data_IF_229009545554
#
_entry.id   IF_229009545554
#
_cell.length_a   1.000
_cell.length_b   1.000
_cell.length_c   1.000
_cell.angle_alpha   90.00
_cell.angle_beta   90.00
_cell.angle_gamma   90.00
#
_symmetry.space_group_name_H-M   'P 1'
#
loop_
_entity.id
_entity.type
_entity.pdbx_description
1 polymer ?
#
# COMPACT_ATOMS: atom_id res chain seq x y z
N UNK A 1 -15.35 8.53 7.33
CA UNK A 1 -15.66 9.72 6.71
C UNK A 1 -16.42 9.48 5.71
N UNK A 2 -17.08 10.63 5.13
CA UNK A 2 -18.32 10.42 4.17
C UNK A 2 -18.47 11.68 3.03
N UNK A 3 -16.76 11.46 2.45
CA UNK A 3 -16.79 12.80 1.30
C UNK A 3 -17.55 12.17 -0.07
N UNK A 4 -17.41 13.04 -1.03
CA UNK A 4 -17.47 12.49 -2.47
C UNK A 4 -16.28 13.26 -3.02
N UNK A 5 -16.33 13.06 -4.59
CA UNK A 5 -15.54 13.51 -5.80
C UNK A 5 -15.36 15.13 -5.65
N UNK A 6 -16.43 15.21 -5.43
CA UNK A 6 -16.55 17.52 -5.38
C UNK A 6 -16.21 18.26 -4.07
N UNK A 7 -16.62 17.39 -2.77
CA UNK A 7 -16.17 17.36 -1.77
C UNK A 7 -15.71 16.59 -1.05
N UNK A 8 -14.10 16.28 -1.04
CA UNK A 8 -13.22 15.15 -0.56
C UNK A 8 -13.61 15.47 0.87
N UNK A 9 -12.91 14.57 1.72
CA UNK A 9 -12.55 15.22 3.43
C UNK A 9 -11.50 15.12 3.86
N UNK A 10 -10.34 16.00 3.83
CA UNK A 10 -9.06 16.29 3.89
C UNK A 10 -8.62 16.60 5.16
N UNK A 11 -8.04 15.52 5.71
CA UNK A 11 -6.61 15.66 6.99
C UNK A 11 -5.54 15.82 6.79
N UNK A 12 -4.55 17.06 7.47
CA UNK A 12 -3.20 17.43 6.54
C UNK A 12 -3.17 18.36 7.85
N UNK A 13 -1.71 18.89 7.83
CA UNK A 13 -0.82 19.69 9.07
C UNK A 13 -1.78 20.39 9.36
N UNK A 14 -1.26 20.80 10.10
CA UNK A 14 -2.08 22.18 11.02
C UNK A 14 -1.01 23.43 10.86
N UNK A 15 0.47 23.25 10.20
CA UNK A 15 1.15 24.37 9.82
C UNK A 15 0.35 25.11 8.20
N UNK A 16 0.81 26.42 7.97
CA UNK A 16 0.03 27.15 7.19
C UNK A 16 0.67 26.63 5.68
N UNK A 17 -0.12 26.56 4.70
CA UNK A 17 0.47 25.78 3.24
C UNK A 17 1.78 26.98 3.05
N UNK A 18 2.52 25.97 2.11
CA UNK A 18 3.52 26.52 1.95
C UNK A 18 5.38 25.74 3.34
N UNK A 19 4.65 25.79 4.35
CA UNK A 19 5.34 25.01 5.59
C UNK A 19 5.08 23.69 5.43
N UNK A 20 4.21 23.07 5.36
CA UNK A 20 3.42 21.60 5.67
C UNK A 20 4.80 20.55 4.61
N UNK A 21 4.99 19.40 6.02
CA UNK A 21 6.05 18.44 5.22
C UNK A 21 5.72 17.08 5.78
N UNK A 22 6.19 16.17 4.92
CA UNK A 22 6.11 14.69 5.77
C UNK A 22 5.74 14.63 7.42
N UNK A 23 5.43 13.85 8.29
CA UNK A 23 5.63 13.73 9.28
C UNK A 23 5.48 14.97 10.09
N UNK A 24 4.55 15.98 9.68
CA UNK A 24 3.84 16.93 10.68
C UNK A 24 2.86 16.24 11.64
N UNK A 25 2.46 15.30 11.47
CA UNK A 25 1.38 14.80 12.15
C UNK A 25 1.11 13.20 12.14
N UNK A 26 0.45 12.61 13.50
CA UNK A 26 0.87 11.06 13.32
C UNK A 26 -0.25 10.18 12.21
N UNK A 27 -0.91 11.05 11.38
CA UNK A 27 -2.05 10.46 10.68
C UNK A 27 -3.16 9.95 11.37
N UNK A 28 -3.78 8.81 10.96
CA UNK A 28 -5.25 8.31 11.29
C UNK A 28 -5.05 6.84 12.16
N UNK A 29 -5.25 6.94 13.38
CA UNK A 29 -4.92 5.57 13.98
C UNK A 29 -6.23 4.87 14.25
N UNK A 30 -6.96 3.95 13.99
CA UNK A 30 -8.01 3.04 13.89
C UNK A 30 -7.66 1.99 14.67
N UNK A 31 -8.19 1.61 15.73
CA UNK A 31 -8.06 0.29 16.47
C UNK A 31 -9.59 -0.72 16.50
N UNK A 32 -9.42 -1.57 16.01
CA UNK A 32 -10.42 -2.70 16.18
C UNK A 32 -10.89 -3.73 16.16
N UNK A 33 -12.05 -4.85 16.45
CA UNK A 33 -11.60 -6.52 16.63
C UNK A 33 -11.77 -7.20 16.15
N UNK A 34 -10.63 -6.93 14.77
CA UNK A 34 -10.90 -8.02 14.27
C UNK A 34 -9.91 -8.88 14.47
N UNK A 35 -9.81 -10.03 13.43
CA UNK A 35 -8.53 -11.16 14.01
C UNK A 35 -6.98 -10.91 13.54
N UNK A 36 -6.29 -10.82 14.38
CA UNK A 36 -4.60 -10.45 14.21
C UNK A 36 -4.31 -11.87 14.57
N UNK A 37 -2.52 -11.84 14.48
CA UNK A 37 -1.49 -12.55 15.13
C UNK A 37 -1.56 -13.09 16.65
N UNK A 38 -1.77 -11.76 17.45
CA UNK A 38 -1.23 -11.42 18.80
C UNK A 38 -2.32 -11.82 19.68
N UNK A 39 -2.57 -12.76 20.62
CA UNK A 39 -3.38 -13.40 21.50
C UNK A 39 -3.27 -12.09 22.73
N UNK A 40 -2.28 -11.79 22.99
CA UNK A 40 -1.93 -10.44 24.25
C UNK A 40 -2.08 -9.09 23.74
N UNK A 41 -2.53 -8.09 24.83
CA UNK A 41 -2.55 -7.01 24.05
C UNK A 41 -1.08 -6.70 23.77
N UNK A 42 -1.39 -5.62 22.84
CA UNK A 42 0.30 -5.24 22.49
C UNK A 42 0.01 -3.49 22.50
N UNK A 43 0.95 -2.84 22.58
CA UNK A 43 0.81 -1.18 22.78
C UNK A 43 0.51 -1.28 21.06
N UNK A 44 -0.19 0.15 20.56
CA UNK A 44 0.01 0.35 18.90
C UNK A 44 1.45 1.12 19.20
N UNK A 45 2.02 1.81 18.04
CA UNK A 45 3.23 2.77 17.86
C UNK A 45 2.60 3.97 18.23
N UNK A 46 3.69 4.70 18.10
CA UNK A 46 3.31 6.49 18.11
C UNK A 46 3.26 6.61 19.73
N UNK A 47 3.11 6.04 20.81
CA UNK A 47 3.02 5.95 22.32
C UNK A 47 1.36 6.29 22.49
N UNK A 48 0.58 5.92 21.44
CA UNK A 48 -0.54 6.45 21.86
C UNK A 48 -1.47 6.43 22.94
N UNK A 49 -1.23 5.01 23.97
CA UNK A 49 -1.54 4.22 24.85
C UNK A 49 -2.68 3.85 24.84
N UNK A 50 -2.99 3.23 23.52
CA UNK A 50 -4.03 2.49 22.57
C UNK A 50 -3.38 0.97 22.96
N UNK A 51 -4.44 0.06 22.97
CA UNK A 51 -3.64 -1.76 22.63
C UNK A 51 -4.70 -2.02 21.72
N UNK A 52 -4.11 -3.12 20.88
CA UNK A 52 -5.19 -3.92 20.24
C UNK A 52 -4.45 -5.77 20.62
N UNK A 53 -5.57 -6.25 20.14
CA UNK A 53 -4.67 -7.56 20.23
C UNK A 53 -5.85 -8.24 19.39
N UNK A 54 -5.84 -9.54 18.92
CA UNK A 54 -6.80 -10.48 17.58
C UNK A 54 -8.25 -10.87 18.50
N UNK A 55 -8.95 -10.65 17.74
CA UNK A 55 -10.46 -10.43 18.07
C UNK A 55 -11.21 -11.75 18.23
N UNK A 56 -12.32 -11.46 17.99
CA UNK A 56 -12.65 -13.00 17.88
C UNK A 56 -13.46 -13.61 16.55
N UNK A 57 -13.57 -12.68 15.40
CA UNK A 57 -14.18 -12.99 14.20
C UNK A 57 -13.47 -11.27 13.72
N UNK A 58 -13.81 -11.62 11.95
CA UNK A 58 -13.31 -10.29 11.39
C UNK A 58 -14.34 -9.63 10.59
N UNK A 59 -15.67 -9.58 11.42
CA UNK A 59 -17.05 -9.38 10.99
C UNK A 59 -17.55 -7.64 11.31
N UNK A 60 -17.07 -7.41 12.55
CA UNK A 60 -16.92 -5.87 13.18
C UNK A 60 -16.35 -5.03 11.77
N UNK A 61 -16.96 -3.48 12.54
CA UNK A 61 -16.83 -2.17 11.61
C UNK A 61 -16.27 -1.20 12.56
N UNK A 62 -15.03 -0.97 11.89
CA UNK A 62 -14.71 0.37 12.71
C UNK A 62 -14.71 2.06 11.92
N UNK A 63 -16.00 1.72 11.17
CA UNK A 63 -16.50 2.74 9.93
C UNK A 63 -15.80 2.82 8.88
N UNK A 64 -16.56 3.29 7.84
CA UNK A 64 -15.93 2.96 6.48
C UNK A 64 -15.57 4.46 6.02
N UNK A 65 -14.54 4.69 5.41
CA UNK A 65 -13.75 5.70 4.64
C UNK A 65 -14.18 5.68 3.26
N UNK A 66 -14.53 7.16 2.79
CA UNK A 66 -15.02 7.27 1.31
C UNK A 66 -14.75 8.71 0.86
N UNK A 67 -13.57 9.03 -0.10
CA UNK A 67 -13.31 10.05 -0.54
C UNK A 67 -12.14 10.96 0.59
N UNK A 68 -11.33 10.54 0.91
CA UNK A 68 -10.84 11.14 1.82
C UNK A 68 -9.16 11.06 1.64
N UNK A 69 -8.47 12.53 2.07
CA UNK A 69 -7.52 12.41 1.65
C UNK A 69 -6.85 13.31 2.87
N UNK A 70 -5.52 11.95 2.88
CA UNK A 70 -4.47 12.14 4.58
C UNK A 70 -3.32 12.90 3.74
N UNK A 71 -3.21 13.96 4.44
CA UNK A 71 -1.46 14.76 3.48
C UNK A 71 -0.58 14.64 5.12
N UNK A 72 0.54 14.75 4.70
CA UNK A 72 1.66 14.66 5.81
C UNK A 72 1.79 14.14 7.11
N UNK A 73 1.06 13.24 6.73
CA UNK A 73 0.98 12.22 7.88
C UNK A 73 2.63 11.27 7.71
N UNK A 74 3.27 10.60 9.03
CA UNK A 74 4.46 9.96 8.97
C UNK A 74 5.07 10.16 10.33
N UNK A 75 4.48 10.91 11.55
CA UNK A 75 5.74 11.49 12.34
C UNK A 75 6.48 10.38 12.93
N UNK A 76 7.48 10.43 13.54
CA UNK A 76 8.36 9.96 13.90
C UNK A 76 8.61 10.55 15.66
N UNK A 77 7.70 9.76 16.54
CA UNK A 77 7.44 10.44 17.80
C UNK A 77 8.82 9.90 18.91
N UNK A 78 9.47 8.62 18.18
CA UNK A 78 10.72 8.38 19.20
C UNK A 78 11.37 7.72 18.32
N UNK A 79 12.75 7.65 18.31
CA UNK A 79 13.86 6.50 17.32
C UNK A 79 13.01 5.59 17.41
N UNK A 80 12.73 5.07 15.23
CA UNK A 80 12.15 3.75 15.25
C UNK A 80 11.01 3.37 16.23
N UNK A 81 10.06 4.43 16.24
CA UNK A 81 8.73 4.54 17.39
C UNK A 81 7.92 5.48 15.81
N UNK A 82 7.70 5.30 14.51
CA UNK A 82 6.75 6.25 13.31
C UNK A 82 5.58 5.83 13.89
N UNK A 83 4.39 6.82 12.96
CA UNK A 83 3.22 6.58 13.03
C UNK A 83 2.77 7.03 11.46
N UNK A 84 1.86 6.35 10.94
CA UNK A 84 1.53 6.26 9.42
C UNK A 84 0.32 7.21 8.95
N UNK A 85 0.24 7.16 8.01
CA UNK A 85 -0.76 7.96 7.24
C UNK A 85 -2.25 7.11 7.75
N UNK A 86 -1.93 6.06 7.33
CA UNK A 86 -3.60 5.34 7.86
C UNK A 86 -3.11 3.97 8.85
N UNK A 87 -2.53 3.75 9.77
CA UNK A 87 -2.52 2.98 11.02
C UNK A 87 -3.80 2.13 11.62
N UNK A 88 -3.85 0.75 11.14
CA UNK A 88 -5.08 0.02 11.17
C UNK A 88 -4.58 -1.38 12.02
N UNK A 89 -5.42 -1.11 13.47
CA UNK A 89 -4.69 -2.40 14.09
C UNK A 89 -6.12 -3.16 13.92
N UNK A 90 -6.22 -4.55 13.47
CA UNK A 90 -6.88 -5.37 13.87
C UNK A 90 -8.23 -4.83 13.10
N UNK A 91 -8.48 -4.26 11.99
CA UNK A 91 -9.80 -3.62 11.46
C UNK A 91 -10.33 -4.63 10.75
N UNK A 92 -11.81 -4.82 11.05
CA UNK A 92 -12.68 -5.98 10.65
C UNK A 92 -13.10 -5.88 8.96
N UNK A 93 -13.43 -6.37 8.56
CA UNK A 93 -14.24 -7.17 7.32
C UNK A 93 -15.15 -6.03 6.82
N UNK A 94 -15.92 -5.73 7.84
CA UNK A 94 -17.06 -4.44 8.14
C UNK A 94 -16.72 -2.76 7.67
N UNK A 95 -15.10 -3.01 7.46
CA UNK A 95 -14.65 -1.47 6.98
C UNK A 95 -14.33 -1.90 5.94
N UNK A 96 -14.37 -0.55 5.11
CA UNK A 96 -14.22 -0.26 3.94
C UNK A 96 -13.62 1.10 3.67
N UNK A 97 -12.47 0.84 2.66
CA UNK A 97 -11.78 2.00 2.46
C UNK A 97 -12.66 2.71 0.80
N UNK A 98 -12.59 3.44 0.28
CA UNK A 98 -13.28 3.49 -0.92
C UNK A 98 -12.52 5.16 -1.49
N UNK A 99 -11.84 5.02 -2.43
CA UNK A 99 -11.02 6.42 -2.83
C UNK A 99 -10.36 7.34 -1.59
N UNK A 100 -9.24 6.70 -0.66
CA UNK A 100 -8.49 6.69 -0.18
C UNK A 100 -7.01 7.60 -0.99
N UNK A 101 -6.52 8.78 -0.54
CA UNK A 101 -5.33 9.29 -1.25
C UNK A 101 -4.70 9.31 0.33
N UNK A 102 -3.58 9.00 0.35
CA UNK A 102 -2.45 9.28 1.53
C UNK A 102 -1.43 9.90 0.80
N UNK A 103 -1.13 11.23 1.22
CA UNK A 103 -0.22 12.28 0.13
C UNK A 103 1.22 12.41 1.05
N UNK A 104 2.10 12.69 0.44
CA UNK A 104 3.46 12.86 0.98
C UNK A 104 3.38 12.62 2.64
N UNK A 105 3.55 11.02 3.15
CA UNK A 105 3.58 10.62 4.69
C UNK A 105 5.01 10.45 4.44
N UNK A 106 5.43 10.58 5.67
CA UNK A 106 6.72 10.54 6.07
C UNK A 106 7.29 8.86 6.45
N UNK A 107 6.79 8.23 6.92
CA UNK A 107 6.29 6.76 7.43
C UNK A 107 5.14 6.19 6.25
N UNK A 108 4.55 5.01 6.65
CA UNK A 108 3.87 4.24 5.86
C UNK A 108 2.66 5.37 5.32
N UNK A 109 2.08 4.60 4.41
CA UNK A 109 0.98 5.41 3.50
C UNK A 109 0.12 4.68 4.38
N UNK A 110 -0.28 3.28 4.48
CA UNK A 110 -1.05 2.32 4.89
C UNK A 110 -0.29 1.06 5.39
N UNK A 111 -0.83 1.33 6.75
CA UNK A 111 -0.30 0.54 7.73
C UNK A 111 -1.33 -0.97 8.29
N UNK A 112 -1.25 -2.07 8.23
CA UNK A 112 -2.39 -3.01 9.02
C UNK A 112 -1.75 -3.99 9.70
N UNK A 113 -1.82 -4.04 11.19
CA UNK A 113 -1.67 -5.24 12.11
C UNK A 113 -3.13 -6.13 11.98
N UNK A 114 -2.94 -7.14 10.88
CA UNK A 114 -4.36 -7.87 11.38
C UNK A 114 -5.64 -7.40 11.10
N UNK A 115 -6.65 -7.78 10.80
CA UNK A 115 -7.82 -7.92 10.35
C UNK A 115 -8.24 -8.50 8.90
N UNK A 116 -8.98 -7.86 8.47
CA UNK A 116 -9.76 -7.77 7.14
C UNK A 116 -10.59 -6.94 6.27
N UNK A 117 -10.36 -5.58 6.74
CA UNK A 117 -10.79 -4.42 5.97
C UNK A 117 -10.54 -4.69 4.28
N UNK A 118 -11.67 -3.93 3.39
CA UNK A 118 -11.58 -3.81 2.02
C UNK A 118 -11.39 -2.45 1.70
N UNK A 119 -10.20 -2.80 0.41
CA UNK A 119 -10.36 -1.07 -0.39
C UNK A 119 -9.93 -0.94 -1.72
N UNK A 120 -11.05 0.12 -2.13
CA UNK A 120 -11.00 0.41 -3.35
C UNK A 120 -10.35 1.96 -3.61
N UNK A 121 -9.44 1.71 -5.33
CA UNK A 121 -8.93 3.58 -5.30
C UNK A 121 -8.22 3.75 -4.15
N UNK A 122 -7.30 2.71 -4.27
CA UNK A 122 -6.55 3.38 -3.24
C UNK A 122 -5.11 4.72 -3.67
N UNK A 123 -4.70 5.57 -3.45
CA UNK A 123 -3.61 6.44 -3.92
C UNK A 123 -2.35 6.73 -2.97
N UNK A 124 -1.48 6.41 -3.07
CA UNK A 124 -0.42 6.60 -2.14
C UNK A 124 0.57 7.37 -2.99
N UNK A 125 0.81 8.56 -2.78
CA UNK A 125 1.94 9.64 -3.40
C UNK A 125 2.41 10.02 -2.64
N UNK A 126 4.65 10.22 -3.08
CA UNK A 126 5.27 10.84 -2.32
C UNK A 126 5.70 10.44 -1.17
N UNK A 127 5.18 8.95 -0.88
CA UNK A 127 5.90 8.23 0.32
C UNK A 127 7.56 8.33 0.77
N UNK A 128 7.97 8.51 1.76
CA UNK A 128 9.19 8.35 2.08
C UNK A 128 9.55 7.31 2.95
N UNK A 129 8.62 6.36 3.27
CA UNK A 129 8.98 4.71 3.78
C UNK A 129 8.03 4.34 2.94
N UNK A 130 7.21 3.03 3.30
CA UNK A 130 6.83 1.90 2.04
C UNK A 130 5.07 2.76 1.83
N UNK A 131 4.39 2.36 1.15
CA UNK A 131 3.44 2.78 0.48
C UNK A 131 1.94 2.43 1.00
N UNK A 132 2.08 0.75 1.55
CA UNK A 132 1.29 -0.20 1.65
C UNK A 132 2.10 -1.24 2.64
N UNK A 133 1.64 -1.17 4.04
CA UNK A 133 2.45 -2.39 5.04
C UNK A 133 1.31 -2.93 5.40
N UNK A 134 1.28 -4.47 5.24
CA UNK A 134 0.08 -5.29 5.51
C UNK A 134 1.06 -6.77 6.50
N UNK A 135 0.73 -6.45 7.66
CA UNK A 135 1.10 -7.37 8.32
C UNK A 135 0.15 -7.99 9.49
N UNK A 136 0.73 -9.18 10.48
CA UNK A 136 0.01 -9.70 11.76
C UNK A 136 -0.93 -10.32 11.36
N UNK A 137 -0.88 -11.10 9.83
CA UNK A 137 -1.87 -12.11 9.81
C UNK A 137 -3.27 -11.55 8.69
N UNK A 138 -2.99 -10.29 8.78
CA UNK A 138 -4.14 -9.46 7.58
C UNK A 138 -4.64 -10.42 6.48
N UNK A 139 -6.19 -10.30 5.82
CA UNK A 139 -6.96 -11.49 5.27
C UNK A 139 -7.66 -10.51 4.35
N UNK A 140 -7.35 -8.93 4.25
CA UNK A 140 -8.61 -8.50 3.97
C UNK A 140 -8.29 -8.37 2.20
N UNK A 141 -8.59 -7.00 1.24
CA UNK A 141 -8.78 -7.08 -0.27
C UNK A 141 -8.48 -5.78 -0.79
N UNK A 142 -8.21 -5.75 -1.78
CA UNK A 142 -7.39 -4.19 -2.29
C UNK A 142 -7.61 -4.80 -3.79
N UNK A 143 -8.54 -3.60 -4.43
CA UNK A 143 -8.71 -3.79 -5.88
C UNK A 143 -8.23 -2.10 -6.43
N UNK A 144 -7.25 -1.62 -7.30
CA UNK A 144 -7.21 -0.67 -8.00
C UNK A 144 -6.29 0.24 -6.72
N UNK A 145 -5.18 0.25 -6.70
CA UNK A 145 -4.20 0.42 -5.86
C UNK A 145 -3.11 1.56 -6.66
N UNK A 146 -2.44 2.59 -6.58
CA UNK A 146 -1.75 3.52 -7.44
C UNK A 146 -0.40 3.70 -6.28
N UNK A 147 0.84 3.20 -6.12
CA UNK A 147 1.86 3.91 -6.05
C UNK A 147 2.38 4.66 -5.79
N UNK A 148 3.10 5.52 -5.76
CA UNK A 148 3.93 6.44 -7.01
C UNK A 148 4.96 7.29 -6.14
N UNK A 149 5.91 7.12 -5.90
CA UNK A 149 6.87 7.33 -4.79
C UNK A 149 7.58 8.97 -5.25
N UNK A 150 8.38 9.88 -4.80
CA UNK A 150 8.71 11.55 -5.73
C UNK A 150 10.44 11.18 -5.24
N UNK A 151 10.50 12.33 -5.83
CA UNK A 151 12.06 11.99 -5.53
C UNK A 151 12.17 13.11 -3.66
N UNK A 152 13.74 12.45 -3.31
CA UNK A 152 13.85 12.36 -1.86
C UNK A 152 13.96 13.95 -1.23
N UNK A 153 14.11 14.46 -2.73
CA UNK A 153 14.40 15.59 -2.18
C UNK A 153 13.08 16.49 -2.07
N UNK A 154 11.99 15.82 -2.11
CA UNK A 154 10.78 16.19 -1.64
C UNK A 154 10.43 16.89 -0.68
N UNK A 155 11.29 16.59 0.36
CA UNK A 155 11.02 17.12 1.69
C UNK A 155 10.52 15.42 2.82
N UNK A 156 10.70 15.59 3.76
CA UNK A 156 11.33 14.75 4.95
C UNK A 156 12.57 13.83 4.99
N UNK A 157 12.90 12.78 5.96
CA UNK A 157 14.05 12.36 5.47
C UNK A 157 13.31 10.65 5.16
N UNK A 158 13.53 10.11 4.48
CA UNK A 158 13.63 8.60 3.37
C UNK A 158 14.16 7.56 4.36
N UNK A 159 13.14 6.76 4.54
CA UNK A 159 13.66 5.34 5.11
C UNK A 159 14.64 4.89 4.70
N UNK A 160 14.96 3.92 5.47
CA UNK A 160 16.29 3.02 4.80
C UNK A 160 16.03 2.06 4.09
N UNK A 161 14.77 2.09 3.61
CA UNK A 161 14.30 0.92 2.98
C UNK A 161 12.58 1.11 2.50
N UNK A 162 12.63 2.20 1.66
CA UNK A 162 11.03 2.71 1.18
C UNK A 162 10.67 1.75 -0.32
N UNK A 163 9.99 0.71 -0.04
CA UNK A 163 9.61 -0.17 -0.87
C UNK A 163 7.82 0.33 -1.08
N UNK A 164 7.71 0.25 -2.53
CA UNK A 164 6.11 0.55 -2.90
C UNK A 164 5.41 -0.61 -1.87
N UNK A 165 5.69 -2.19 -2.04
CA UNK A 165 5.00 -2.97 -0.98
C UNK A 165 5.75 -3.48 0.24
N UNK A 166 5.69 -3.47 1.83
CA UNK A 166 6.50 -4.54 2.79
C UNK A 166 4.94 -5.13 3.64
N UNK A 167 5.24 -6.24 3.30
CA UNK A 167 4.41 -7.08 4.01
C UNK A 167 4.88 -8.58 4.57
N UNK A 168 4.60 -8.55 5.47
CA UNK A 168 5.42 -9.56 6.78
C UNK A 168 3.73 -10.81 7.15
N UNK A 169 3.84 -12.25 6.75
CA UNK A 169 3.43 -13.33 7.19
C UNK A 169 3.11 -13.66 8.89
N UNK A 170 3.64 -14.23 9.34
CA UNK A 170 3.85 -13.94 10.80
C UNK A 170 5.11 -13.62 11.87
N UNK A 171 4.41 -12.36 12.86
CA UNK A 171 6.05 -11.95 13.63
C UNK A 171 6.48 -12.62 14.63
N UNK A 172 7.51 -12.80 14.19
CA UNK A 172 8.56 -14.05 15.12
C UNK A 172 8.09 -14.33 16.60
N UNK A 173 7.71 -13.01 17.23
CA UNK A 173 7.41 -13.20 18.67
C UNK A 173 5.80 -13.08 19.45
N UNK A 174 4.74 -13.53 18.43
CA UNK A 174 3.93 -13.51 18.92
C UNK A 174 3.27 -15.28 19.62
N UNK A 175 2.53 -14.60 20.27
CA UNK A 175 1.82 -17.02 21.32
C UNK A 175 0.48 -16.33 19.86
N UNK A 176 0.45 -17.14 19.07
CA UNK A 176 -0.59 -17.34 18.22
C UNK A 176 -1.78 -17.77 19.21
N UNK A 177 -2.80 -16.70 18.57
CA UNK A 177 -3.89 -16.36 19.36
C UNK A 177 -4.68 -18.32 18.79
N UNK A 178 -5.82 -18.48 19.64
CA UNK A 178 -6.71 -19.57 19.25
C UNK A 178 -7.63 -19.50 18.01
N UNK A 179 -7.66 -18.28 17.86
CA UNK A 179 -8.42 -17.44 16.82
C UNK A 179 -7.42 -17.14 15.78
N UNK A 180 -6.13 -17.26 15.77
CA UNK A 180 -5.54 -16.59 14.57
C UNK A 180 -5.10 -17.22 13.63
N UNK A 181 -5.56 -16.43 12.18
CA UNK A 181 -4.69 -16.43 11.53
C UNK A 181 -3.53 -16.90 11.15
N UNK A 182 -2.99 -18.02 10.41
CA UNK A 182 -1.94 -18.38 10.38
C UNK A 182 -0.32 -17.62 9.49
N UNK A 183 -1.01 -16.56 9.01
CA UNK A 183 0.01 -15.54 8.24
C UNK A 183 -1.22 -14.44 7.51
N UNK A 184 -0.66 -13.76 7.02
CA UNK A 184 -1.15 -12.10 5.96
C UNK A 184 -1.16 -13.04 4.42
N UNK A 185 -2.69 -12.56 4.48
CA UNK A 185 -2.79 -13.40 2.95
C UNK A 185 -4.16 -12.27 2.29
N UNK A 186 -3.04 -11.61 2.32
CA UNK A 186 -4.00 -10.33 1.36
C UNK A 186 -4.65 -10.95 0.17
N UNK A 187 -5.52 -10.80 -0.75
CA UNK A 187 -6.08 -10.78 -1.72
C UNK A 187 -6.02 -8.83 -2.69
N UNK A 188 -5.14 -9.05 -3.62
CA UNK A 188 -4.93 -7.86 -3.88
C UNK A 188 -4.70 -7.82 -5.90
N UNK A 189 -6.02 -6.65 -6.70
CA UNK A 189 -6.04 -6.79 -8.09
C UNK A 189 -4.83 -5.50 -8.44
N UNK A 190 -5.29 -5.29 -9.91
CA UNK A 190 -5.41 -4.00 -10.09
C UNK A 190 -3.90 -2.93 -9.50
N UNK A 191 -2.99 -2.74 -9.78
CA UNK A 191 -2.13 -2.41 -9.14
C UNK A 191 -1.25 -1.55 -9.73
N UNK A 192 -0.47 -0.12 -9.09
CA UNK A 192 1.03 0.10 -10.26
C UNK A 192 1.66 0.88 -8.88
N UNK A 193 2.65 0.44 -8.88
CA UNK A 193 3.97 0.85 -8.68
C UNK A 193 5.17 1.08 -9.26
N UNK A 194 5.18 2.52 -8.47
CA UNK A 194 6.34 3.59 -9.63
C UNK A 194 6.71 4.10 -8.67
N UNK A 195 8.27 3.63 -8.42
CA UNK A 195 9.49 3.34 -7.76
C UNK A 195 10.31 5.10 -7.62
N UNK A 196 10.32 5.46 -8.75
CA UNK A 196 11.49 6.66 -9.33
C UNK A 196 12.85 6.38 -8.20
N UNK A 197 13.22 5.59 -8.89
CA UNK A 197 14.59 4.93 -8.30
C UNK A 197 15.19 5.65 -7.36
N UNK A 198 14.26 5.27 -6.35
CA UNK A 198 14.83 5.63 -4.83
C UNK A 198 14.83 5.02 -3.84
N UNK A 199 16.76 5.30 -3.34
CA UNK A 199 17.29 4.07 -2.74
C UNK A 199 16.98 3.33 -2.06
N UNK A 200 16.88 1.80 -2.13
CA UNK A 200 17.11 0.95 -1.30
C UNK A 200 15.44 0.22 -1.42
N UNK A 201 14.94 0.99 -2.12
CA UNK A 201 13.56 0.52 -2.26
C UNK A 201 13.35 -0.65 -3.26
N UNK A 202 12.42 -1.81 -3.17
CA UNK A 202 11.65 -2.58 -4.00
C UNK A 202 10.80 -2.05 -4.51
N UNK A 203 10.15 -3.10 -5.59
CA UNK A 203 8.50 -2.73 -6.03
C UNK A 203 7.76 -3.46 -4.60
N UNK A 204 8.15 -4.48 -4.13
CA UNK A 204 7.58 -5.18 -2.97
C UNK A 204 8.40 -6.21 -2.42
N UNK A 205 8.62 -6.03 -1.11
CA UNK A 205 9.43 -6.56 0.03
C UNK A 205 8.65 -7.40 0.79
N UNK A 206 8.52 -8.67 0.33
CA UNK A 206 7.73 -9.81 1.31
C UNK A 206 7.91 -11.11 1.84
N UNK A 207 7.89 -10.82 3.12
CA UNK A 207 8.91 -11.57 4.37
C UNK A 207 7.57 -12.84 4.48
N UNK A 208 7.81 -13.67 6.34
CA UNK A 208 7.65 -14.06 7.11
C UNK A 208 6.35 -15.09 6.82
N UNK A 209 6.25 -15.67 5.82
CA UNK A 209 5.72 -16.75 5.17
C UNK A 209 4.35 -15.76 4.57
N UNK A 210 4.59 -14.92 4.30
CA UNK A 210 2.99 -14.30 3.59
C UNK A 210 2.59 -15.31 2.26
N UNK A 211 1.18 -15.25 2.36
CA UNK A 211 0.51 -16.28 1.26
C UNK A 211 0.17 -15.43 0.06
N UNK A 212 0.02 -14.10 0.23
CA UNK A 212 -0.58 -12.81 -0.32
C UNK A 212 -0.74 -13.68 -1.99
N UNK A 213 -1.81 -13.40 -2.68
CA UNK A 213 -2.77 -13.48 -4.11
C UNK A 213 -2.61 -12.05 -4.86
N UNK A 214 -1.44 -11.65 -5.50
CA UNK A 214 -1.49 -10.78 -6.33
C UNK A 214 -1.74 -10.78 -7.77
N UNK A 215 -2.53 -9.47 -8.66
CA UNK A 215 -2.80 -10.10 -10.07
C UNK A 215 -2.95 -8.31 -10.54
N UNK A 216 -3.17 -8.71 -11.70
CA UNK A 216 -2.62 -7.62 -12.70
C UNK A 216 -2.32 -6.29 -12.37
N UNK A 217 -1.20 -6.65 -12.20
CA UNK A 217 -0.05 -5.84 -11.38
C UNK A 217 0.83 -5.35 -12.51
N UNK A 218 0.97 -3.65 -12.09
CA UNK A 218 2.10 -3.37 -12.64
C UNK A 218 3.78 -2.61 -11.72
N UNK A 219 5.17 -2.68 -11.85
CA UNK A 219 5.77 -2.35 -10.84
C UNK A 219 7.75 -2.07 -11.69
N UNK A 220 7.66 -0.83 -11.57
CA UNK A 220 8.42 0.09 -12.34
C UNK A 220 9.32 1.28 -11.39
N UNK A 221 10.62 0.78 -12.12
CA UNK A 221 11.37 2.00 -11.13
C UNK A 221 12.03 2.24 -9.65
N UNK A 222 12.11 0.75 -9.09
CA UNK A 222 12.52 0.85 -7.97
C UNK A 222 13.84 0.62 -7.70
N UNK A 223 14.57 1.13 -6.91
CA UNK A 223 16.23 0.85 -7.24
C UNK A 223 16.69 -0.17 -7.00
N UNK A 224 16.47 -1.37 -5.82
CA UNK A 224 17.17 -2.17 -5.64
C UNK A 224 16.32 -3.41 -6.22
N UNK A 225 15.48 -3.63 -7.05
CA UNK A 225 14.97 -4.45 -7.56
C UNK A 225 13.18 -4.42 -7.96
N UNK A 226 12.79 -5.19 -8.22
CA UNK A 226 11.29 -5.59 -8.59
C UNK A 226 10.48 -6.19 -7.60
N UNK A 227 10.70 -7.56 -7.39
CA UNK A 227 10.16 -7.91 -5.88
C UNK A 227 11.83 -8.77 -5.21
N UNK A 228 11.44 -8.28 -3.59
CA UNK A 228 12.15 -9.00 -3.25
C UNK A 228 11.53 -10.09 -1.72
N UNK A 229 11.63 -11.34 -2.16
CA UNK A 229 10.66 -12.62 -1.40
C UNK A 229 11.82 -13.10 -0.48
N UNK A 230 11.77 -13.06 0.99
CA UNK A 230 12.28 -13.29 1.90
C UNK A 230 12.04 -14.28 2.83
N UNK A 231 12.65 -15.75 2.87
CA UNK A 231 12.23 -16.45 3.61
C UNK A 231 12.90 -16.45 5.05
N UNK A 232 12.10 -15.77 6.30
CA UNK A 232 12.64 -16.14 7.32
C UNK A 232 11.58 -17.16 8.22
N UNK A 233 12.75 -18.33 8.65
CA UNK A 233 12.07 -19.92 9.44
C UNK A 233 10.94 -19.55 10.55
N UNK A 234 10.06 -18.83 10.35
CA UNK A 234 9.13 -18.55 11.80
C UNK A 234 8.23 -19.46 11.42
N UNK A 235 8.12 -20.79 11.42
CA UNK A 235 7.15 -22.27 11.88
C UNK A 235 5.75 -22.44 11.22
N UNK A 236 5.53 -21.94 10.00
CA UNK A 236 4.12 -22.22 9.11
C UNK A 236 4.61 -22.70 8.04
N UNK A 237 3.67 -23.65 7.22
CA UNK A 237 3.60 -24.01 5.86
C UNK A 237 4.22 -23.12 4.72
N UNK A 238 5.08 -22.98 4.30
CA UNK A 238 5.74 -22.64 3.36
C UNK A 238 5.19 -22.11 2.22
N UNK A 239 3.67 -21.67 1.84
CA UNK A 239 2.68 -20.92 1.20
C UNK A 239 2.98 -19.86 0.60
N UNK A 240 4.15 -20.13 -0.85
CA UNK A 240 4.44 -18.70 -1.42
C UNK A 240 3.27 -17.68 -1.93
N UNK A 241 3.55 -16.62 -1.52
CA UNK A 241 3.02 -15.39 -2.61
C UNK A 241 2.59 -15.62 -3.73
N UNK A 242 1.53 -15.52 -4.55
CA UNK A 242 1.23 -16.07 -6.05
C UNK A 242 0.73 -14.70 -6.57
N UNK A 243 1.80 -14.48 -7.87
CA UNK A 243 1.62 -13.59 -8.35
C UNK A 243 0.73 -14.26 -10.48
N UNK A 244 -0.06 -13.25 -10.78
CA UNK A 244 -1.06 -13.70 -12.05
C UNK A 244 -1.07 -12.36 -12.54
N UNK A 245 -0.75 -12.48 -13.82
CA UNK A 245 -0.20 -11.15 -15.19
C UNK A 245 -0.10 -9.81 -13.80
N UNK A 246 0.73 -10.27 -13.19
CA UNK A 246 2.42 -8.61 -13.00
C UNK A 246 2.94 -8.91 -14.39
N UNK A 247 3.59 -7.68 -14.64
CA UNK A 247 4.40 -7.33 -14.94
C UNK A 247 5.56 -6.74 -14.47
N UNK A 248 6.64 -6.39 -14.37
CA UNK A 248 7.95 -6.11 -13.77
C UNK A 248 8.78 -5.25 -15.12
N UNK A 249 9.31 -4.20 -14.45
CA UNK A 249 10.49 -3.57 -14.88
C UNK A 249 11.43 -4.64 -15.69
N UNK A 250 12.16 -4.76 -17.01
CA UNK A 250 12.84 -5.82 -17.25
C UNK A 250 13.99 -5.42 -17.24
N UNK A 251 14.58 -4.10 -16.91
CA UNK A 251 15.90 -3.92 -16.49
C UNK A 251 16.10 -4.13 -15.20
N UNK A 252 15.40 -4.65 -14.51
CA UNK A 252 15.91 -4.68 -12.99
C UNK A 252 15.30 -6.31 -12.60
N UNK A 253 16.56 -6.53 -11.34
CA UNK A 253 16.76 -7.75 -10.55
C UNK A 253 15.26 -7.94 -9.65
N UNK A 254 15.32 -8.94 -9.04
CA UNK A 254 14.46 -9.22 -8.42
C UNK A 254 15.52 -9.25 -6.89
N UNK A 255 16.07 -9.11 -5.72
CA UNK A 255 15.97 -9.77 -4.86
C UNK A 255 16.18 -11.33 -4.33
N UNK A 256 15.73 -11.17 -2.97
CA UNK A 256 16.11 -12.50 -2.77
C UNK A 256 14.92 -13.44 -3.54
N UNK A 257 14.71 -14.50 -3.88
CA UNK A 257 13.71 -15.21 -4.41
C UNK A 257 13.30 -16.57 -3.85
N UNK A 258 13.75 -17.20 -2.30
CA UNK A 258 13.53 -18.30 -2.11
C UNK A 258 11.60 -18.37 -1.69
N UNK A 259 11.46 -17.60 -1.37
CA UNK A 259 10.19 -17.99 -0.80
C UNK A 259 8.67 -17.57 -2.07
N UNK A 260 9.02 -17.50 -3.25
CA UNK A 260 8.01 -17.46 -4.25
C UNK A 260 8.33 -17.09 -5.59
N UNK A 261 7.45 -17.62 -6.70
CA UNK A 261 7.39 -17.56 -8.04
C UNK A 261 7.39 -16.43 -8.64
N UNK A 262 8.36 -15.71 -9.16
CA UNK A 262 8.32 -14.22 -9.85
C UNK A 262 8.27 -14.42 -10.87
N UNK A 263 7.27 -12.59 -11.29
CA UNK A 263 6.78 -12.72 -12.90
C UNK A 263 7.15 -12.61 -13.19
N UNK A 264 6.87 -12.36 -14.94
CA UNK A 264 8.16 -11.99 -16.61
C UNK A 264 8.50 -10.93 -16.06
N UNK A 265 9.33 -10.51 -16.87
CA UNK A 265 10.01 -9.15 -16.81
C UNK A 265 9.33 -8.81 -18.00
N UNK A 266 8.59 -7.39 -18.01
CA UNK A 266 7.62 -7.02 -19.53
C UNK A 266 7.77 -5.48 -19.85
N UNK A 267 8.86 -4.68 -18.93
CA UNK A 267 8.38 -3.08 -19.00
C UNK A 267 9.68 -2.91 -19.26
N UNK A 268 9.58 -2.20 -20.69
CA UNK A 268 10.56 -1.30 -20.78
C UNK A 268 10.78 0.21 -20.58
N UNK A 269 9.53 0.45 -20.30
CA UNK A 269 9.18 1.56 -20.12
C UNK A 269 8.44 2.28 -19.08
N UNK A 270 8.07 3.35 -18.83
CA UNK A 270 7.16 3.92 -17.49
C UNK A 270 6.03 3.47 -18.30
N UNK A 271 5.51 2.50 -17.17
CA UNK A 271 3.66 1.55 -17.73
C UNK A 271 2.36 2.79 -17.55
N UNK A 272 2.92 3.99 -17.26
CA UNK A 272 1.58 5.32 -17.31
C UNK A 272 2.04 5.96 -18.60
N UNK A 273 1.24 6.73 -18.46
CA UNK A 273 0.64 8.30 -19.76
C UNK A 273 1.72 8.92 -19.36
N UNK A 274 1.75 10.13 -18.31
CA UNK A 274 2.45 10.69 -17.08
C UNK A 274 2.52 10.65 -15.82
N UNK A 275 3.64 10.65 -14.90
CA UNK A 275 3.95 11.19 -13.89
C UNK A 275 3.96 12.53 -13.57
N UNK A 276 3.56 13.32 -14.01
CA UNK A 276 3.16 15.18 -14.28
C UNK A 276 4.93 15.72 -13.56
N UNK A 277 4.62 16.67 -13.42
CA UNK A 277 5.80 17.61 -12.65
C UNK A 277 6.72 17.08 -11.45
N UNK A 278 5.49 16.52 -10.44
CA UNK A 278 5.95 16.21 -9.50
C UNK A 278 6.86 15.27 -9.33
N UNK A 279 7.13 14.84 -10.19
CA UNK A 279 8.34 13.65 -10.13
C UNK A 279 9.67 14.47 -10.60
N UNK A 280 9.61 15.89 -11.16
CA UNK A 280 11.08 16.27 -11.79
C UNK A 280 11.47 17.65 -11.38
N UNK A 281 9.95 18.59 -10.85
CA UNK A 281 10.21 19.87 -10.41
C UNK A 281 10.45 19.88 -8.80
N UNK A 282 11.33 19.98 -8.54
CA UNK A 282 11.21 19.86 -6.61
C UNK A 282 10.18 19.88 -6.07
N UNK A 283 9.36 18.98 -6.49
CA UNK A 283 7.88 18.44 -6.27
C UNK A 283 6.56 19.63 -6.25
N UNK A 284 6.32 20.84 -7.10
CA UNK A 284 6.01 21.40 -7.13
C UNK A 284 4.40 21.32 -7.84
N UNK A 285 4.60 20.03 -8.67
CA UNK A 285 3.23 19.43 -9.44
C UNK A 285 2.58 20.50 -9.78
N UNK A 286 3.10 21.51 -10.97
CA UNK A 286 2.66 22.40 -11.91
C UNK A 286 1.87 21.65 -12.83
N UNK A 287 1.91 20.05 -13.36
CA UNK A 287 1.20 19.04 -13.60
C UNK A 287 0.99 18.00 -12.95
N UNK A 288 -0.17 17.22 -13.25
CA UNK A 288 -0.74 16.40 -12.52
C UNK A 288 -0.44 14.68 -13.21
N UNK A 289 -0.07 13.67 -12.49
CA UNK A 289 0.32 12.73 -12.72
C UNK A 289 -1.42 12.34 -14.14
N UNK A 290 -1.32 11.46 -14.91
CA UNK A 290 -1.74 10.85 -15.83
C UNK A 290 -1.66 9.33 -15.40
N UNK A 291 -2.18 8.28 -14.76
CA UNK A 291 -1.59 7.22 -14.12
C UNK A 291 -2.59 5.99 -15.03
N UNK A 292 -3.05 6.66 -16.01
CA UNK A 292 -3.69 5.27 -17.39
C UNK A 292 -2.64 4.73 -17.79
N UNK A 293 -3.02 3.48 -18.09
CA UNK A 293 -1.56 2.44 -18.87
C UNK A 293 -1.30 2.89 -20.21
N UNK A 294 0.20 2.68 -20.25
CA UNK A 294 0.46 3.16 -21.54
C UNK A 294 1.64 1.57 -21.60
N UNK A 295 1.82 2.17 -22.67
CA UNK A 295 3.14 0.79 -23.81
C UNK A 295 2.85 -0.54 -23.14
N UNK A 296 3.37 -1.45 -22.64
CA UNK A 296 2.74 -2.79 -22.46
C UNK A 296 2.55 -2.96 -21.79
N UNK A 297 2.01 -2.56 -20.65
CA UNK A 297 0.82 -2.50 -19.81
C UNK A 297 -0.63 -2.08 -20.26
N UNK A 298 -0.46 -1.32 -21.13
CA UNK A 298 -1.89 -1.14 -22.32
C UNK A 298 -2.19 -1.65 -23.23
N UNK A 299 -0.83 -2.65 -23.73
CA UNK A 299 -1.20 -3.63 -24.94
C UNK A 299 -2.21 -4.69 -24.71
N UNK A 300 -1.78 -5.09 -22.88
CA UNK A 300 -2.63 -5.92 -22.51
C UNK A 300 -3.60 -5.87 -21.71
N UNK A 301 -4.44 -4.70 -21.94
CA UNK A 301 -5.52 -4.19 -21.17
C UNK A 301 -6.82 -4.95 -22.33
N UNK A 302 -7.79 -5.72 -21.45
CA UNK A 302 -9.16 -5.51 -22.43
C UNK A 302 -9.08 -7.49 -22.89
N UNK A 303 -7.40 -8.11 -22.72
CA UNK A 303 -7.52 -9.65 -22.18
C UNK A 303 -8.35 -10.05 -20.87
N UNK A 304 -8.83 -10.95 -21.23
CA UNK A 304 -9.83 -11.71 -20.18
C UNK A 304 -8.74 -12.01 -19.03
N UNK A 305 -8.68 -11.38 -17.70
CA UNK A 305 -7.31 -11.72 -16.71
C UNK A 305 -8.38 -12.95 -15.89
N UNK A 306 -8.19 -14.20 -15.32
CA UNK A 306 -9.35 -15.00 -14.94
C UNK A 306 -8.56 -14.64 -13.28
N UNK A 307 -7.46 -14.32 -12.94
CA UNK A 307 -7.17 -14.23 -11.70
C UNK A 307 -8.12 -13.32 -10.69
N UNK A 308 -8.52 -14.06 -9.57
CA UNK A 308 -9.77 -13.68 -9.03
C UNK A 308 -10.69 -13.61 -9.00
N UNK A 309 -11.01 -13.69 -10.34
CA UNK A 309 -12.55 -13.39 -11.60
C UNK A 309 -13.76 -14.26 -10.40
N UNK A 310 -13.63 -15.24 -9.75
CA UNK A 310 -14.87 -16.06 -9.09
C UNK A 310 -14.98 -15.12 -7.01
N UNK A 311 -14.34 -14.13 -6.95
CA UNK A 311 -14.61 -13.25 -5.52
C UNK A 311 -14.99 -11.95 -6.16
N UNK A 312 -16.51 -12.04 -5.85
CA UNK A 312 -17.12 -10.99 -6.43
C UNK A 312 -16.54 -9.10 -5.81
N UNK A 313 -15.80 -9.22 -4.61
CA UNK A 313 -15.35 -8.10 -4.50
C UNK A 313 -14.44 -7.70 -5.64
N UNK A 314 -14.04 -8.70 -6.70
CA UNK A 314 -12.83 -7.46 -7.73
C UNK A 314 -13.88 -7.95 -8.82
N UNK A 315 -13.95 -6.54 -9.37
CA UNK A 315 -15.22 -6.23 -10.51
C UNK A 315 -14.58 -6.34 -11.88
N UNK A 316 -12.94 -5.70 -11.55
CA UNK A 316 -12.58 -5.31 -13.01
C UNK A 316 -11.53 -6.68 -13.32
N UNK A 317 -11.64 -7.55 -14.27
CA UNK A 317 -10.46 -8.69 -14.66
C UNK A 317 -9.88 -8.11 -15.87
N UNK A 318 -9.76 -7.03 -16.39
CA UNK A 318 -9.40 -6.82 -17.75
C UNK A 318 -8.23 -5.81 -17.92
N UNK A 319 -8.35 -4.88 -16.76
CA UNK A 319 -7.43 -3.95 -16.92
C UNK A 319 -6.33 -4.07 -16.15
N UNK A 320 -4.81 -4.12 -16.84
CA UNK A 320 -3.08 -3.81 -16.41
C UNK A 320 -2.73 -2.83 -15.19
N UNK A 321 -2.20 -2.86 -13.96
CA UNK A 321 -2.38 -1.79 -13.16
C UNK A 321 -3.42 -1.27 -12.71
N UNK A 322 -3.36 -0.06 -11.55
CA UNK A 322 -4.40 0.68 -10.77
C UNK A 322 -5.36 1.15 -11.27
N UNK A 323 -4.73 1.93 -12.37
CA UNK A 323 -6.26 2.65 -13.35
C UNK A 323 -6.79 2.06 -14.25
N UNK A 324 -8.16 2.07 -13.97
CA UNK A 324 -8.91 1.33 -15.05
C UNK A 324 -9.10 2.02 -16.57
N UNK A 325 -9.07 1.32 -17.62
CA UNK A 325 -8.47 1.86 -19.06
C UNK A 325 -9.55 2.76 -19.42
N UNK A 326 -9.23 4.23 -19.55
CA UNK A 326 -10.54 5.01 -20.06
C UNK A 326 -11.16 5.68 -18.69
N UNK A 327 -11.33 5.36 -17.85
CA UNK A 327 -11.34 5.96 -16.03
C UNK A 327 -10.77 6.39 -15.67
N UNK A 328 -10.25 7.60 -15.46
CA UNK A 328 -9.09 8.29 -14.42
C UNK A 328 -10.20 8.40 -13.16
N UNK A 329 -10.07 7.12 -12.11
CA UNK A 329 -11.01 7.47 -11.11
C UNK A 329 -10.31 8.49 -9.68
N UNK A 330 -8.95 8.75 -10.00
CA UNK A 330 -8.11 9.58 -9.23
C UNK A 330 -8.60 11.15 -9.90
N UNK A 331 -9.33 11.11 -10.60
CA UNK A 331 -9.56 13.07 -11.68
C UNK A 331 -10.80 13.63 -10.14
N UNK A 332 -10.58 14.74 -9.71
CA UNK A 332 -11.22 15.90 -9.72
C UNK A 332 -11.49 15.83 -7.85
N UNK A 333 -11.10 15.13 -7.23
CA UNK A 333 -10.97 14.65 -5.95
C UNK A 333 -9.61 14.93 -5.22
N UNK A 334 -8.63 14.35 -5.96
CA UNK A 334 -6.94 13.90 -5.18
C UNK A 334 -6.17 15.51 -5.30
N UNK A 335 -5.47 15.46 -4.62
CA UNK A 335 -4.70 16.73 -4.22
C UNK A 335 -2.73 16.24 -4.80
N UNK A 336 -2.44 17.21 -4.90
CA UNK A 336 -0.83 17.11 -5.37
C UNK A 336 0.08 18.35 -4.80
N UNK A 337 0.11 18.55 -3.63
CA UNK A 337 0.09 19.69 -2.59
C UNK A 337 1.69 20.11 -2.37
N UNK A 338 2.86 20.61 -2.95
CA UNK A 338 3.82 20.56 -2.48
C UNK A 338 4.61 20.49 -1.03
N UNK A 339 3.79 21.89 -0.63
CA UNK A 339 4.23 21.87 1.08
C UNK A 339 2.76 22.69 1.57
#
# INVERSE_FOLDING_TARGET
TNGDAAAPVCFTSSKVSGNRAPGDWGGILIVGDGIGSRAAAQNTEGGTGLQYNSGANDNGSSGNLTYTIVEFAGNEVSTGDELNGLSMYVVGSGTTLDHIQVHRHLDDGIEAWGGAWTGKYLLMTGGMDDDLDLDEAFTGKVQFLIAHKYPTSCGGTASTDPHGFEMDGTHSGGTASVTSKPTTNVKLSNFTLLGKNVSNGFGARLREGLQGKFSNGVIYGFQSGNIDCVANGGGGTVTSPTFANVLVEASKGNGNTAACVLPTNGLTSTPVISLGSGDSDNCEFATKPDYQPSGEAAALAGSALSAQSSDSFFIDNTTYGGMVSGLNWAFGWTVYRAR
#
